data_IF_353615283037
#
_entry.id   IF_353615283037
#
_cell.length_a   1.000
_cell.length_b   1.000
_cell.length_c   1.000
_cell.angle_alpha   90.00
_cell.angle_beta   90.00
_cell.angle_gamma   90.00
#
_symmetry.space_group_name_H-M   'P 1'
#
loop_
_entity.id
_entity.type
_entity.pdbx_description
1 polymer ?
#
# COMPACT_ATOMS: atom_id res chain seq x y z
N UNK A 1 9.14 -10.00 6.12
CA UNK A 1 8.39 -9.92 5.28
C UNK A 1 8.15 -8.74 4.35
N UNK A 2 7.99 -8.73 2.65
CA UNK A 2 8.21 -7.62 2.36
C UNK A 2 6.45 -7.46 1.69
N UNK A 3 5.89 -8.04 1.25
CA UNK A 3 4.45 -8.35 1.31
C UNK A 3 3.82 -9.41 1.78
N UNK A 4 2.32 -8.67 2.18
CA UNK A 4 1.37 -9.79 2.65
C UNK A 4 0.01 -9.28 1.97
N UNK A 5 -0.77 -10.70 1.44
CA UNK A 5 -2.16 -9.88 1.29
C UNK A 5 -2.69 -11.16 1.20
N UNK A 6 -4.45 -10.68 1.46
CA UNK A 6 -5.46 -10.89 2.17
C UNK A 6 -6.90 -11.43 0.64
N UNK A 7 -7.08 -12.14 0.47
CA UNK A 7 -8.36 -12.02 -0.72
C UNK A 7 -7.71 -11.73 -2.13
N UNK A 8 -6.16 -11.14 -2.24
CA UNK A 8 -5.71 -10.24 -3.55
C UNK A 8 -5.54 -8.90 -2.93
N UNK A 9 -5.83 -8.18 -1.52
CA UNK A 9 -5.77 -6.82 -1.46
C UNK A 9 -4.23 -6.97 -0.63
N UNK A 10 -3.53 -5.90 -0.87
CA UNK A 10 -2.67 -6.12 -0.03
C UNK A 10 -3.24 -5.39 1.67
N UNK A 11 -2.02 -5.91 2.38
CA UNK A 11 -2.76 -5.49 4.01
C UNK A 11 -1.17 -5.24 4.54
N UNK A 12 -1.27 -4.00 5.74
CA UNK A 12 -0.38 -4.03 6.38
C UNK A 12 0.53 -4.90 7.00
N UNK A 13 1.78 -5.57 7.02
CA UNK A 13 2.43 -6.61 7.55
C UNK A 13 2.41 -6.45 9.15
N UNK A 14 2.57 -5.31 9.62
CA UNK A 14 2.58 -4.43 10.92
C UNK A 14 1.32 -5.36 11.79
N UNK A 15 0.27 -4.84 11.31
CA UNK A 15 -0.85 -4.81 11.46
C UNK A 15 -1.67 -6.39 11.79
N UNK A 16 -1.00 -7.08 10.71
CA UNK A 16 -1.27 -8.55 10.22
C UNK A 16 -0.64 -9.13 11.59
N UNK A 17 0.21 -9.18 11.73
CA UNK A 17 1.56 -9.80 12.62
C UNK A 17 1.62 -9.30 13.90
N UNK A 18 1.39 -7.94 13.78
CA UNK A 18 1.53 -7.51 15.30
C UNK A 18 3.40 -6.77 15.21
N UNK A 19 3.50 -6.42 14.14
CA UNK A 19 5.17 -5.95 13.84
C UNK A 19 5.71 -6.40 12.45
N UNK A 20 7.12 -6.35 12.26
CA UNK A 20 8.15 -7.40 11.19
C UNK A 20 7.78 -8.41 11.66
N UNK A 21 7.38 -9.15 10.17
CA UNK A 21 7.65 -10.63 10.35
C UNK A 21 9.19 -11.18 9.68
N UNK A 22 10.25 -11.60 9.96
CA UNK A 22 11.45 -12.04 9.81
C UNK A 22 11.71 -13.50 9.82
N UNK A 23 12.71 -14.36 9.00
CA UNK A 23 13.29 -15.43 9.01
C UNK A 23 14.78 -15.36 8.81
N UNK A 24 14.87 -15.98 9.85
CA UNK A 24 17.13 -16.37 9.69
C UNK A 24 17.37 -17.64 8.98
N UNK A 25 17.40 -18.20 8.32
CA UNK A 25 17.57 -19.77 7.64
C UNK A 25 19.07 -19.91 7.66
N UNK A 26 18.74 -21.27 8.71
CA UNK A 26 20.37 -21.39 8.94
C UNK A 26 20.84 -23.11 8.15
N UNK A 27 22.08 -22.90 7.86
CA UNK A 27 22.47 -24.62 6.79
C UNK A 27 22.75 -25.52 7.81
N UNK A 28 22.00 -25.60 8.99
CA UNK A 28 21.92 -26.81 9.49
C UNK A 28 20.36 -27.28 9.37
N UNK A 29 19.25 -26.83 8.72
CA UNK A 29 17.99 -27.13 8.52
C UNK A 29 17.42 -26.42 9.53
N UNK A 30 17.81 -25.46 10.36
CA UNK A 30 16.95 -24.88 11.33
C UNK A 30 16.58 -23.00 10.82
N UNK A 31 15.87 -22.93 11.30
CA UNK A 31 14.73 -21.13 11.41
C UNK A 31 14.79 -21.24 12.50
N UNK A 32 15.24 -19.74 12.90
CA UNK A 32 14.67 -19.01 13.76
C UNK A 32 13.36 -17.62 13.00
N UNK A 33 12.79 -17.17 13.69
CA UNK A 33 11.86 -16.46 13.14
C UNK A 33 11.76 -15.07 14.08
N UNK A 34 11.16 -14.10 13.70
CA UNK A 34 10.80 -13.22 14.64
C UNK A 34 9.09 -12.72 14.05
N UNK A 35 8.21 -12.19 14.92
CA UNK A 35 6.97 -11.93 14.67
C UNK A 35 6.72 -11.00 15.61
N UNK A 36 6.86 -9.52 15.21
CA UNK A 36 6.62 -8.58 16.31
C UNK A 36 7.41 -8.50 17.05
N UNK A 37 7.03 -8.61 18.33
CA UNK A 37 7.85 -8.95 19.81
C UNK A 37 8.06 -10.61 20.36
N UNK A 38 7.50 -11.42 19.53
CA UNK A 38 7.42 -12.93 19.42
C UNK A 38 8.58 -13.35 18.68
N UNK A 39 9.66 -14.09 19.76
CA UNK A 39 10.55 -14.98 18.76
C UNK A 39 10.24 -16.22 18.39
N UNK A 40 10.43 -17.64 17.67
CA UNK A 40 10.71 -18.79 17.56
C UNK A 40 11.54 -19.67 16.58
N UNK A 41 11.54 -21.12 17.12
CA UNK A 41 12.69 -21.41 16.23
C UNK A 41 11.92 -22.55 15.48
N UNK A 42 12.20 -23.38 14.28
CA UNK A 42 11.75 -24.25 13.46
C UNK A 42 12.81 -25.13 12.82
N UNK A 43 12.55 -25.75 11.85
CA UNK A 43 13.43 -26.79 10.66
C UNK A 43 12.66 -26.16 9.50
N UNK A 44 13.54 -26.10 8.58
CA UNK A 44 13.24 -26.33 7.03
C UNK A 44 14.32 -27.20 5.72
N UNK A 45 13.42 -27.15 5.11
CA UNK A 45 14.12 -27.95 4.29
C UNK A 45 13.63 -27.73 3.17
N UNK A 46 14.25 -28.20 1.66
CA UNK A 46 13.91 -27.71 0.72
C UNK A 46 13.69 -29.40 0.02
N UNK A 47 12.55 -29.31 -1.00
CA UNK A 47 11.98 -30.50 -1.93
C UNK A 47 11.35 -29.72 -3.04
N UNK A 48 11.63 -30.81 -4.01
CA UNK A 48 11.25 -30.31 -5.52
C UNK A 48 10.96 -28.64 -5.72
N UNK A 49 11.56 -27.79 -5.39
CA UNK A 49 12.00 -26.20 -5.42
C UNK A 49 11.06 -25.95 -4.31
N UNK A 50 10.35 -26.55 -3.55
CA UNK A 50 9.84 -26.02 -2.35
C UNK A 50 10.24 -25.66 -1.20
N UNK A 51 10.41 -24.75 -0.47
CA UNK A 51 10.78 -24.86 1.00
C UNK A 51 9.44 -24.57 2.15
N UNK A 52 10.13 -25.81 2.50
CA UNK A 52 9.42 -26.48 4.28
C UNK A 52 9.61 -26.07 5.12
N UNK A 53 8.99 -25.36 5.40
CA UNK A 53 9.45 -24.97 6.81
C UNK A 53 8.13 -25.36 8.18
N UNK A 54 8.92 -26.25 9.14
CA UNK A 54 8.31 -26.62 10.03
C UNK A 54 8.73 -25.68 11.63
N UNK A 55 7.04 -25.58 11.91
CA UNK A 55 6.95 -24.96 13.63
C UNK A 55 5.97 -25.57 14.06
N UNK A 56 6.65 -26.43 15.28
CA UNK A 56 6.06 -26.97 16.61
C UNK A 56 4.92 -27.59 16.13
N UNK A 57 5.36 -28.90 14.51
CA UNK A 57 4.94 -29.92 13.74
C UNK A 57 3.72 -29.53 12.91
N UNK A 58 3.39 -28.26 12.64
CA UNK A 58 2.84 -27.27 11.99
C UNK A 58 3.88 -27.19 10.75
N UNK A 59 3.44 -27.78 9.36
CA UNK A 59 4.38 -27.65 8.12
C UNK A 59 3.56 -26.51 7.26
N UNK A 60 4.49 -25.67 6.92
CA UNK A 60 3.72 -24.75 5.77
C UNK A 60 4.92 -25.08 4.72
N UNK A 61 4.57 -24.68 3.16
CA UNK A 61 4.98 -25.16 1.64
C UNK A 61 5.05 -23.27 1.42
N UNK A 62 6.47 -23.18 0.88
CA UNK A 62 6.27 -21.90 0.27
C UNK A 62 6.89 -22.12 -0.79
N UNK A 63 7.32 -21.38 -2.05
CA UNK A 63 7.56 -21.28 -3.53
C UNK A 63 8.60 -20.69 -3.52
N UNK A 64 9.64 -21.17 -3.85
CA UNK A 64 11.22 -20.36 -4.24
C UNK A 64 11.69 -19.93 -5.14
N UNK A 65 11.66 -18.69 -5.20
CA UNK A 65 11.52 -17.72 -6.25
C UNK A 65 13.37 -17.15 -6.26
N UNK A 66 13.50 -16.29 -7.37
CA UNK A 66 14.83 -15.50 -7.39
C UNK A 66 14.63 -14.52 -6.15
N UNK A 67 15.71 -15.11 -5.11
CA UNK A 67 15.80 -13.73 -4.05
C UNK A 67 14.54 -14.06 -3.18
N UNK A 68 13.13 -15.05 -3.17
CA UNK A 68 12.20 -14.83 -2.88
C UNK A 68 11.58 -16.23 -2.15
N UNK A 69 11.32 -16.06 -1.40
CA UNK A 69 10.50 -17.34 -0.89
C UNK A 69 9.03 -16.88 -0.51
N UNK A 70 7.38 -17.38 -1.21
CA UNK A 70 6.28 -16.90 -0.93
C UNK A 70 5.36 -17.85 -0.20
N UNK A 71 4.47 -18.09 0.86
CA UNK A 71 3.82 -18.57 1.00
C UNK A 71 2.16 -18.55 0.63
N UNK A 72 1.62 -19.06 -0.31
CA UNK A 72 0.23 -18.34 -0.42
C UNK A 72 -0.90 -18.98 0.62
N UNK A 73 -0.46 -19.14 1.86
CA UNK A 73 -1.44 -19.51 2.79
C UNK A 73 -0.20 -19.57 3.94
N UNK A 74 -0.21 -18.56 4.31
CA UNK A 74 0.89 -18.33 5.89
C UNK A 74 -0.49 -17.82 6.87
N UNK A 75 -1.45 -18.58 8.00
CA UNK A 75 -2.27 -17.90 8.79
C UNK A 75 -3.32 -16.80 8.06
N UNK A 76 -3.78 -17.84 6.88
CA UNK A 76 -4.64 -16.93 6.29
C UNK A 76 -4.67 -16.15 5.04
N UNK A 77 -3.10 -15.84 4.92
CA UNK A 77 -2.82 -14.47 4.06
C UNK A 77 -1.61 -15.19 3.03
N UNK A 78 -1.61 -14.78 2.25
CA UNK A 78 -0.10 -14.82 1.35
C UNK A 78 0.99 -13.95 1.88
N UNK A 79 1.78 -14.54 2.12
CA UNK A 79 3.00 -13.57 2.26
C UNK A 79 4.51 -13.80 1.70
N UNK A 80 5.43 -12.79 1.46
CA UNK A 80 6.38 -13.15 0.47
C UNK A 80 7.62 -12.61 1.58
N UNK A 81 8.30 -13.87 1.59
CA UNK A 81 9.43 -12.79 2.81
C UNK A 81 10.84 -12.54 1.17
N UNK A 82 11.45 -11.67 1.52
CA UNK A 82 12.38 -11.40 0.60
C UNK A 82 14.00 -11.75 0.68
N UNK A 83 15.38 -11.74 0.10
CA UNK A 83 16.60 -11.87 1.04
C UNK A 83 16.58 -10.72 1.28
N UNK A 84 17.52 -10.26 2.55
CA UNK A 84 18.17 -9.29 2.74
C UNK A 84 19.20 -8.82 1.94
N UNK A 85 19.54 -7.76 1.69
CA UNK A 85 20.38 -7.02 0.54
C UNK A 85 20.05 -7.06 -0.58
N UNK A 86 18.83 -7.61 -1.25
CA UNK A 86 18.66 -7.86 -2.82
C UNK A 86 17.62 -7.15 -3.24
N UNK A 87 17.51 -6.75 -4.98
CA UNK A 87 16.90 -5.57 -5.30
C UNK A 87 14.95 -6.33 -4.88
N UNK A 88 14.83 -7.53 -4.36
CA UNK A 88 13.30 -8.33 -4.06
C UNK A 88 13.44 -7.30 -2.69
N UNK A 89 14.18 -6.74 -1.83
CA UNK A 89 13.30 -6.11 -0.97
C UNK A 89 12.53 -4.49 -1.46
N UNK A 90 12.52 -4.77 -2.39
CA UNK A 90 11.42 -3.43 -3.31
C UNK A 90 10.21 -3.31 -3.11
N UNK A 91 9.80 -2.64 -2.30
CA UNK A 91 8.06 -3.32 -2.26
C UNK A 91 7.31 -2.54 -3.47
N UNK A 92 8.16 -1.94 -3.92
CA UNK A 92 7.52 -1.79 -5.86
C UNK A 92 7.03 -3.09 -6.71
N UNK A 93 7.76 -4.14 -6.16
CA UNK A 93 7.71 -5.48 -7.14
C UNK A 93 6.67 -6.19 -6.69
N UNK A 94 5.77 -5.48 -5.46
CA UNK A 94 4.92 -6.65 -5.11
C UNK A 94 3.51 -5.67 -4.88
N UNK A 95 3.10 -4.48 -5.60
CA UNK A 95 2.40 -3.61 -5.53
C UNK A 95 0.95 -4.89 -6.28
N UNK A 96 -0.64 -4.63 -6.29
CA UNK A 96 -1.52 -5.19 -6.76
C UNK A 96 -1.85 -4.78 -8.03
N UNK A 97 -2.69 -4.69 -9.40
CA UNK A 97 -3.08 -4.13 -10.16
C UNK A 97 -3.71 -2.85 -9.47
N UNK A 98 -4.69 -2.74 -8.51
CA UNK A 98 -5.34 -1.69 -8.06
C UNK A 98 -4.10 -0.67 -7.20
N UNK A 99 -3.41 -1.26 -7.17
CA UNK A 99 -2.50 -0.25 -6.29
C UNK A 99 -1.39 0.41 -7.08
N UNK A 100 -0.85 -0.59 -8.48
CA UNK A 100 -0.01 -0.02 -9.43
C UNK A 100 -0.94 1.25 -10.33
N UNK A 101 -2.65 1.14 -10.21
CA UNK A 101 -3.37 1.94 -11.38
C UNK A 101 -3.32 3.48 -10.21
N UNK A 102 -3.80 3.38 -9.26
CA UNK A 102 -2.86 5.17 -8.25
C UNK A 102 -1.77 5.14 -8.41
N UNK A 103 -0.45 4.83 -8.79
CA UNK A 103 0.47 5.09 -8.92
C UNK A 103 1.07 6.55 -9.32
N UNK A 104 1.41 7.66 -9.18
CA UNK A 104 2.11 8.53 -10.13
C UNK A 104 0.88 10.01 -9.34
N UNK A 105 1.02 11.01 -9.94
CA UNK A 105 0.57 11.94 -9.88
C UNK A 105 -0.22 12.80 -9.95
N UNK A 106 -1.26 12.97 -9.75
CA UNK A 106 -2.84 13.32 -9.81
C UNK A 106 -2.83 14.65 -9.42
N UNK A 107 -4.19 15.71 -10.21
CA UNK A 107 -4.08 16.49 -9.68
C UNK A 107 -5.88 17.01 -10.23
N UNK A 108 -6.37 17.83 -9.39
CA UNK A 108 -7.61 18.20 -9.22
C UNK A 108 -8.11 19.06 -10.66
N UNK A 109 -9.10 18.54 -11.48
CA UNK A 109 -9.74 19.13 -12.57
C UNK A 109 -10.55 19.62 -12.76
N UNK A 110 -11.63 19.43 -11.45
CA UNK A 110 -12.71 20.25 -11.16
C UNK A 110 -12.81 19.75 -9.24
N UNK A 111 -13.50 20.82 -8.57
CA UNK A 111 -14.35 20.18 -6.93
C UNK A 111 -15.56 20.94 -7.10
N UNK A 112 -16.30 20.03 -6.37
CA UNK A 112 -17.74 20.01 -5.82
C UNK A 112 -17.32 20.68 -4.38
N UNK A 113 -18.38 21.69 -4.30
CA UNK A 113 -19.14 22.03 -2.62
C UNK A 113 -20.04 21.20 -2.13
N UNK A 114 -20.33 20.51 -0.67
CA UNK A 114 -21.03 19.60 -0.15
C UNK A 114 -22.56 19.93 -0.46
N UNK A 115 -22.68 21.62 -0.44
CA UNK A 115 -24.28 22.10 -0.84
C UNK A 115 -23.94 22.86 -2.35
N UNK A 116 -22.99 22.52 -2.73
CA UNK A 116 -22.98 23.61 -4.57
C UNK A 116 -23.79 22.98 -5.78
N UNK A 117 -23.39 23.98 -6.41
CA UNK A 117 -24.44 23.84 -7.65
C UNK A 117 -23.93 22.51 -8.78
N UNK A 118 -22.86 21.39 -8.31
CA UNK A 118 -21.93 20.65 -8.87
C UNK A 118 -21.00 20.91 -9.34
N UNK A 119 -19.93 20.27 -10.46
CA UNK A 119 -18.64 20.07 -10.64
C UNK A 119 -18.14 21.66 -10.66
N UNK A 120 -17.35 22.18 -10.31
CA UNK A 120 -16.30 23.83 -11.00
C UNK A 120 -15.29 23.62 -10.88
N UNK A 121 -14.50 24.17 -12.02
CA UNK A 121 -13.66 24.57 -12.63
C UNK A 121 -12.13 25.45 -12.09
N UNK A 122 -12.79 26.62 -10.81
CA UNK A 122 -12.54 27.09 -10.46
C UNK A 122 -12.56 27.05 -8.58
N UNK A 123 -11.71 27.47 -7.09
CA UNK A 123 -12.00 27.57 -6.44
C UNK A 123 -11.14 28.74 -5.84
N UNK A 124 -11.91 28.99 -4.82
CA UNK A 124 -11.68 30.33 -3.52
C UNK A 124 -9.63 30.35 -3.10
N UNK A 125 -9.14 31.14 -3.41
CA UNK A 125 -7.93 31.25 -3.03
C UNK A 125 -6.71 30.12 -4.15
N UNK A 126 -7.05 29.42 -5.36
CA UNK A 126 -6.51 29.02 -5.98
C UNK A 126 -6.31 29.30 -7.68
N UNK A 127 -5.05 30.13 -8.06
CA UNK A 127 -5.25 30.43 -9.48
C UNK A 127 -5.74 28.97 -10.61
N UNK A 128 -5.22 28.15 -9.88
CA UNK A 128 -5.03 27.12 -11.33
C UNK A 128 -5.93 25.96 -10.09
N UNK A 129 -7.17 25.34 -10.95
CA UNK A 129 -7.70 24.27 -10.34
C UNK A 129 -6.81 23.39 -9.90
N UNK A 130 -5.67 22.50 -10.35
CA UNK A 130 -4.99 21.73 -10.35
C UNK A 130 -4.02 21.96 -9.07
N UNK A 131 -3.92 22.88 -8.34
CA UNK A 131 -3.36 23.26 -7.32
C UNK A 131 -4.28 23.17 -6.33
N UNK A 132 -5.30 22.90 -6.71
CA UNK A 132 -6.55 23.25 -5.53
C UNK A 132 -6.45 21.64 -4.71
N UNK A 133 -5.92 20.83 -5.50
CA UNK A 133 -5.40 19.20 -4.75
C UNK A 133 -4.55 18.58 -5.54
N UNK A 134 -3.53 18.34 -4.85
CA UNK A 134 -2.60 17.23 -5.97
C UNK A 134 -2.50 15.83 -4.72
N UNK A 135 -2.30 14.87 -5.30
CA UNK A 135 -1.89 13.82 -4.97
C UNK A 135 -0.46 13.05 -5.41
N UNK A 136 0.49 12.87 -4.97
CA UNK A 136 1.44 11.44 -5.03
C UNK A 136 2.06 9.98 -4.72
N UNK A 137 0.91 9.47 -4.97
CA UNK A 137 1.22 8.38 -5.10
C UNK A 137 2.22 7.27 -5.25
N UNK A 138 3.46 7.24 -4.36
CA UNK A 138 4.52 6.36 -4.49
C UNK A 138 4.17 4.93 -4.09
N UNK A 139 5.42 4.31 -5.00
CA UNK A 139 5.43 2.68 -4.66
C UNK A 139 5.83 1.92 -3.57
N UNK A 140 6.44 2.75 -2.32
CA UNK A 140 6.68 2.62 -1.46
C UNK A 140 5.11 2.61 0.00
N UNK A 141 3.80 3.12 -1.09
CA UNK A 141 2.88 2.91 0.01
C UNK A 141 2.99 4.46 0.88
N UNK A 142 3.92 5.48 0.09
CA UNK A 142 3.48 6.36 0.73
C UNK A 142 2.65 7.95 -0.45
N UNK A 143 2.15 8.48 0.19
CA UNK A 143 1.28 9.45 -0.81
C UNK A 143 1.64 11.03 0.05
N UNK A 144 2.22 12.00 -0.75
CA UNK A 144 2.30 13.45 -0.94
C UNK A 144 0.97 14.07 -1.08
N UNK A 145 0.59 14.62 0.12
CA UNK A 145 -0.88 15.39 -0.15
C UNK A 145 -0.12 16.96 -0.05
N UNK A 146 -1.29 17.96 -0.96
CA UNK A 146 -0.84 18.74 -1.32
C UNK A 146 -2.61 19.73 -1.67
N UNK A 147 -2.65 20.54 -0.81
CA UNK A 147 -3.44 21.47 -0.26
C UNK A 147 -3.43 22.97 -1.29
N UNK A 148 -4.43 23.42 -1.79
CA UNK A 148 -4.40 25.25 -2.19
C UNK A 148 -2.36 25.26 -2.30
N UNK A 149 -1.80 24.57 -2.83
CA UNK A 149 -0.81 24.90 -3.44
C UNK A 149 0.49 24.58 -2.45
N UNK A 150 0.27 24.32 -0.80
CA UNK A 150 0.94 23.91 0.16
C UNK A 150 0.92 22.62 0.47
N UNK A 151 2.29 21.93 0.67
CA UNK A 151 2.52 20.55 1.27
C UNK A 151 2.00 20.03 2.71
N UNK A 152 0.49 19.02 2.83
CA UNK A 152 -0.06 19.08 4.24
C UNK A 152 0.85 18.10 4.52
N UNK A 153 1.63 17.38 4.04
CA UNK A 153 2.24 15.73 4.27
C UNK A 153 2.25 14.71 3.58
N UNK A 154 3.04 14.08 4.21
CA UNK A 154 2.99 12.57 3.43
C UNK A 154 2.61 11.50 4.05
N UNK A 155 1.52 10.42 3.69
CA UNK A 155 1.29 9.93 4.40
C UNK A 155 0.67 8.30 4.07
N UNK A 156 0.79 7.04 4.60
CA UNK A 156 1.10 5.63 4.27
C UNK A 156 -0.50 5.72 3.60
N UNK A 157 -0.81 4.76 2.55
CA UNK A 157 -2.10 4.39 2.24
C UNK A 157 -2.29 3.07 1.38
N UNK A 158 -3.54 2.72 1.39
CA UNK A 158 -4.09 1.23 0.90
C UNK A 158 -4.76 1.30 -0.46
N UNK A 159 -4.58 0.13 -0.94
CA UNK A 159 -6.19 0.33 -1.93
C UNK A 159 -6.63 -1.14 -1.51
N UNK A 160 -8.19 -0.66 -1.47
CA UNK A 160 -8.76 -2.00 -1.02
C UNK A 160 -10.80 -1.89 -2.00
N UNK A 161 -10.81 -2.65 -2.55
CA UNK A 161 -12.26 -3.03 -3.01
C UNK A 161 -12.71 -1.75 -4.12
N UNK A 162 -11.85 -0.82 -4.97
CA UNK A 162 -12.20 0.06 -5.47
C UNK A 162 -11.90 1.34 -4.43
N UNK A 163 -11.48 1.74 -3.44
CA UNK A 163 -11.03 2.87 -2.45
C UNK A 163 -9.51 2.55 -2.45
N UNK A 164 -9.01 3.81 -2.12
CA UNK A 164 -7.97 4.37 -1.78
C UNK A 164 -8.00 4.80 -0.38
N UNK A 165 -7.16 4.03 0.87
CA UNK A 165 -7.25 4.68 2.19
C UNK A 165 -6.49 5.53 2.39
N UNK A 166 -6.46 6.72 2.54
CA UNK A 166 -5.10 7.37 2.93
C UNK A 166 -4.81 7.71 4.53
N UNK A 167 -3.91 7.09 5.69
CA UNK A 167 -3.73 7.19 7.19
C UNK A 167 -3.35 8.64 7.56
N UNK A 168 -4.82 9.59 7.16
CA UNK A 168 -4.43 10.88 7.74
C UNK A 168 -5.23 11.21 8.79
N UNK A 169 -5.27 11.87 9.54
CA UNK A 169 -6.41 12.43 10.91
C UNK A 169 -6.83 13.60 10.34
N UNK A 170 -6.36 14.69 10.10
CA UNK A 170 -6.60 15.89 9.65
C UNK A 170 -5.52 16.39 8.27
N UNK A 171 -5.88 16.85 6.92
CA UNK A 171 -7.63 16.52 6.51
C UNK A 171 -7.82 14.70 6.70
N UNK A 172 -8.76 14.32 6.52
CA UNK A 172 -9.51 13.31 6.48
C UNK A 172 -9.51 12.74 4.60
N UNK A 173 -9.27 12.02 3.85
CA UNK A 173 -8.87 11.50 2.89
C UNK A 173 -9.37 10.09 2.37
N UNK A 174 -10.61 10.04 2.12
CA UNK A 174 -11.23 9.10 0.87
C UNK A 174 -11.07 9.03 -0.40
N UNK A 175 -10.11 8.22 -1.25
CA UNK A 175 -10.41 8.53 -2.62
C UNK A 175 -10.38 7.25 -3.32
N UNK A 176 -11.62 7.22 -3.81
CA UNK A 176 -12.41 6.26 -5.19
C UNK A 176 -11.87 5.84 -6.39
N UNK A 177 -11.88 5.04 -6.80
CA UNK A 177 -10.75 5.03 -7.90
C UNK A 177 -12.25 4.73 -8.96
N UNK A 178 -11.93 5.20 -9.83
CA UNK A 178 -13.17 5.50 -11.07
C UNK A 178 -12.76 4.39 -12.35
N UNK A 179 -13.94 3.86 -12.99
CA UNK A 179 -13.94 2.82 -13.74
C UNK A 179 -13.46 3.46 -15.24
N UNK A 180 -13.48 5.16 -15.19
CA UNK A 180 -12.63 5.38 -16.08
C UNK A 180 -11.09 5.87 -16.37
N UNK A 181 -10.71 5.48 -15.23
CA UNK A 181 -8.68 5.69 -14.63
C UNK A 181 -8.86 7.58 -14.39
N UNK A 182 -9.94 7.96 -13.51
CA UNK A 182 -10.23 9.14 -12.52
C UNK A 182 -10.21 8.93 -11.31
N UNK A 183 -9.86 9.80 -10.49
CA UNK A 183 -10.01 9.90 -8.72
C UNK A 183 -11.14 10.80 -8.44
N UNK A 184 -11.91 10.22 -7.31
CA UNK A 184 -12.72 10.87 -7.18
C UNK A 184 -12.39 10.90 -5.25
N UNK A 185 -12.22 12.22 -5.00
CA UNK A 185 -11.40 12.23 -4.01
C UNK A 185 -12.07 13.21 -2.68
N UNK A 186 -12.61 11.99 -1.86
CA UNK A 186 -13.63 13.39 -0.55
C UNK A 186 -12.61 14.02 0.41
N UNK A 187 -12.56 14.94 0.74
CA UNK A 187 -11.73 15.82 1.33
C UNK A 187 -12.33 16.31 2.51
N UNK A 188 -12.10 16.75 3.87
CA UNK A 188 -12.31 17.53 5.42
C UNK A 188 -11.66 17.13 5.89
N UNK A 189 -11.31 18.93 6.37
CA UNK A 189 -10.95 19.39 7.50
C UNK A 189 -11.78 19.78 8.64
N UNK A 190 -10.99 20.66 9.40
CA UNK A 190 -11.52 21.71 10.50
C UNK A 190 -12.92 22.61 10.27
N UNK A 191 -12.15 23.23 8.65
CA UNK A 191 -12.94 24.16 8.34
C UNK A 191 -13.31 23.85 6.78
N UNK A 192 -13.31 23.05 6.09
CA UNK A 192 -13.45 22.84 4.60
C UNK A 192 -13.41 21.56 4.91
N UNK A 193 -14.90 21.02 3.65
CA UNK A 193 -15.29 20.03 2.98
C UNK A 193 -15.80 20.18 1.34
N UNK A 194 -15.19 19.48 0.83
CA UNK A 194 -14.55 19.42 -0.64
C UNK A 194 -14.82 18.28 -1.39
N UNK A 195 -15.31 17.70 -2.66
CA UNK A 195 -15.21 16.31 -3.47
C UNK A 195 -14.67 16.68 -4.34
N UNK A 196 -13.19 16.19 -4.68
CA UNK A 196 -12.43 17.00 -5.93
C UNK A 196 -12.31 15.86 -6.96
N UNK A 197 -12.69 15.88 -8.25
CA UNK A 197 -12.18 14.79 -9.51
C UNK A 197 -10.98 15.25 -9.95
N UNK A 198 -9.66 14.00 -9.82
CA UNK A 198 -8.53 14.55 -9.93
C UNK A 198 -8.45 13.47 -11.27
N UNK A 199 -7.61 13.86 -12.38
CA UNK A 199 -6.83 13.39 -13.52
C UNK A 199 -5.66 13.11 -13.33
N UNK A 200 -4.89 11.80 -13.67
CA UNK A 200 -3.31 11.69 -13.71
C UNK A 200 -2.59 12.77 -14.69
N UNK A 201 -1.49 13.30 -13.64
CA UNK A 201 -0.84 14.38 -14.55
C UNK A 201 -0.21 13.82 -15.47
N UNK A 202 -0.29 14.10 -16.67
CA UNK A 202 0.77 13.86 -17.51
C UNK A 202 2.61 13.87 -16.82
N UNK A 203 3.29 13.22 -16.88
CA UNK A 203 4.42 13.25 -16.61
C UNK A 203 5.25 14.20 -17.47
N UNK A 204 5.75 14.80 -17.73
CA UNK A 204 6.58 15.45 -19.17
C UNK A 204 7.71 14.81 -18.89
#
# INVERSE_FOLDING_TARGET
AVSAQMMGMSVSIDETFGGAFEFEVKNNGKVSFSVGDTTGNGKWSVEDNQFILSIEGEEMVGIIGKDIISFDNMMGVKVIFAKDGTDAMDPALYLTEEENAVIGEWAAESVEELLGDGPQTSMEGVDNINDALRLDFKSDRNVTVIYKGEEIGTFPWSVALGYCSIESENPSLTVMINDDGTLKVDYSDDDDYYTFHCVKSDSE
#
